data_IF_904728558661
#
_entry.id   IF_904728558661
#
_cell.length_a   1.000
_cell.length_b   1.000
_cell.length_c   1.000
_cell.angle_alpha   90.00
_cell.angle_beta   90.00
_cell.angle_gamma   90.00
#
_symmetry.space_group_name_H-M   'P 1'
#
loop_
_entity.id
_entity.type
_entity.pdbx_description
1 polymer ?
#
# COMPACT_ATOMS: atom_id res chain seq x y z
N UNK A 1 28.83 9.79 6.13
CA UNK A 1 27.19 10.05 6.96
C UNK A 1 27.40 12.21 5.81
N UNK A 2 26.40 12.14 5.18
CA UNK A 2 26.38 13.94 4.17
C UNK A 2 25.95 14.64 4.72
N UNK A 3 25.40 15.12 6.18
CA UNK A 3 24.98 15.65 6.94
C UNK A 3 25.70 15.72 8.25
N UNK A 4 26.87 15.01 8.54
CA UNK A 4 27.09 14.66 10.23
C UNK A 4 26.02 14.50 10.88
N UNK A 5 25.08 14.32 10.96
CA UNK A 5 23.78 13.89 11.78
C UNK A 5 24.42 12.01 12.55
N UNK A 6 24.48 12.36 13.57
CA UNK A 6 24.71 10.69 14.31
C UNK A 6 23.53 10.26 14.82
N UNK A 7 23.19 8.94 13.98
CA UNK A 7 22.17 7.56 14.35
C UNK A 7 20.96 8.39 15.29
N UNK A 8 21.77 8.76 16.76
CA UNK A 8 21.17 9.00 17.92
C UNK A 8 20.07 10.50 18.08
N UNK A 9 21.01 10.90 16.75
CA UNK A 9 19.97 12.12 16.44
C UNK A 9 18.69 12.37 15.95
N UNK A 10 18.57 10.63 15.22
CA UNK A 10 17.23 10.79 14.21
C UNK A 10 16.00 11.41 14.21
N UNK A 11 15.48 11.81 14.16
CA UNK A 11 13.78 12.42 14.47
C UNK A 11 13.32 10.97 13.69
N UNK A 12 12.36 11.13 14.43
CA UNK A 12 11.14 9.90 13.90
C UNK A 12 11.04 10.61 12.91
N UNK A 13 9.64 9.68 11.72
CA UNK A 13 9.16 9.72 10.98
C UNK A 13 8.04 10.82 10.39
N UNK A 14 7.08 10.98 12.04
CA UNK A 14 6.38 11.76 12.52
C UNK A 14 7.02 13.21 12.49
N UNK A 15 7.90 13.20 13.39
CA UNK A 15 8.88 14.65 13.32
C UNK A 15 9.21 15.27 11.78
N UNK A 16 9.54 14.35 10.94
CA UNK A 16 9.58 15.04 9.41
C UNK A 16 8.46 15.07 8.49
N UNK A 17 7.24 14.91 8.88
CA UNK A 17 5.96 15.16 7.77
C UNK A 17 6.03 16.45 7.25
N UNK A 18 6.66 17.38 7.13
CA UNK A 18 6.84 18.35 5.96
C UNK A 18 7.84 17.66 4.84
N UNK A 19 8.71 16.91 5.33
CA UNK A 19 9.41 16.57 4.23
C UNK A 19 9.08 15.07 3.49
N UNK A 20 8.25 14.66 2.56
CA UNK A 20 7.50 14.02 1.68
C UNK A 20 8.74 13.00 1.52
N UNK A 21 9.92 12.90 0.73
CA UNK A 21 10.83 12.47 0.63
C UNK A 21 10.73 11.21 2.16
N UNK A 22 11.21 12.27 3.13
CA UNK A 22 11.20 10.92 4.58
C UNK A 22 10.25 10.41 4.39
N UNK A 23 8.91 10.83 4.31
CA UNK A 23 7.31 10.08 4.66
C UNK A 23 7.06 9.16 3.50
N UNK A 24 8.00 8.76 2.67
CA UNK A 24 7.51 8.28 1.55
C UNK A 24 8.05 6.97 2.07
N UNK A 25 9.40 6.90 2.73
CA UNK A 25 9.94 5.91 3.34
C UNK A 25 9.54 5.42 4.48
N UNK A 26 9.05 5.92 4.84
CA UNK A 26 8.24 5.24 5.96
C UNK A 26 6.50 4.97 5.98
N UNK A 27 6.21 5.19 4.62
CA UNK A 27 5.10 4.40 4.14
C UNK A 27 5.13 2.85 4.32
N UNK A 28 4.32 2.32 5.03
CA UNK A 28 4.38 0.58 5.23
C UNK A 28 5.79 0.40 6.25
N UNK A 29 6.07 1.28 6.37
CA UNK A 29 7.46 1.10 7.58
C UNK A 29 7.11 0.66 9.17
N UNK A 30 5.56 0.64 9.64
CA UNK A 30 5.46 0.24 10.79
C UNK A 30 5.85 -0.94 11.12
N UNK A 31 6.07 -1.47 12.42
CA UNK A 31 7.05 -2.59 12.20
C UNK A 31 5.98 -4.06 12.85
N UNK A 32 4.41 -3.53 12.95
CA UNK A 32 3.29 -4.85 13.19
C UNK A 32 3.21 -4.71 11.46
N UNK A 33 3.39 -4.44 10.48
CA UNK A 33 3.02 -4.74 9.14
C UNK A 33 3.90 -6.05 9.29
N UNK A 34 2.69 -7.46 8.54
CA UNK A 34 3.36 -8.21 8.30
C UNK A 34 2.77 -8.56 6.69
N UNK A 35 3.79 -8.59 5.96
CA UNK A 35 3.68 -8.61 4.34
C UNK A 35 4.06 -10.66 4.10
N UNK A 36 2.76 -11.07 3.66
CA UNK A 36 2.87 -12.46 3.44
C UNK A 36 3.95 -12.94 2.40
N UNK A 37 3.99 -11.72 1.47
CA UNK A 37 5.37 -12.04 0.81
C UNK A 37 6.70 -12.71 0.77
N UNK A 38 6.67 -11.42 1.99
CA UNK A 38 8.37 -11.93 2.17
C UNK A 38 7.76 -12.36 3.87
N UNK A 39 7.50 -13.57 4.06
CA UNK A 39 7.42 -14.61 5.08
C UNK A 39 8.65 -14.33 6.08
N UNK A 40 8.09 -14.05 7.41
CA UNK A 40 9.51 -14.01 8.36
C UNK A 40 10.39 -12.57 8.66
N UNK A 41 9.81 -11.55 7.98
CA UNK A 41 10.46 -9.94 8.10
C UNK A 41 9.16 -9.19 9.11
N UNK A 42 9.61 -8.65 9.53
CA UNK A 42 8.72 -7.47 10.57
C UNK A 42 9.09 -5.68 9.56
N UNK A 43 7.91 -5.11 9.47
CA UNK A 43 7.73 -3.92 8.66
C UNK A 43 7.55 -4.05 7.57
N UNK A 44 8.41 -2.72 6.70
CA UNK A 44 8.17 -2.67 5.51
C UNK A 44 8.93 -3.13 4.69
N UNK A 45 9.10 -4.60 4.29
CA UNK A 45 9.71 -5.62 3.43
C UNK A 45 8.65 -6.22 2.68
N UNK A 46 9.07 -6.71 1.11
CA UNK A 46 8.43 -6.62 0.16
C UNK A 46 9.46 -7.85 -0.71
N UNK A 47 9.23 -8.95 -1.90
CA UNK A 47 9.67 -9.54 -2.63
C UNK A 47 9.71 -8.24 -3.97
N UNK A 48 10.54 -8.24 -4.53
CA UNK A 48 10.26 -7.40 -5.95
C UNK A 48 10.19 -8.68 -6.97
N UNK A 49 8.96 -8.20 -7.97
CA UNK A 49 8.88 -9.63 -8.93
C UNK A 49 9.27 -9.15 -10.69
N UNK A 50 9.68 -10.07 -10.98
CA UNK A 50 10.04 -11.36 -11.19
C UNK A 50 10.98 -11.68 -9.92
N UNK A 51 12.09 -10.48 -10.19
CA UNK A 51 13.53 -11.06 -9.56
C UNK A 51 13.33 -11.87 -8.05
N UNK A 52 12.54 -11.90 -7.56
CA UNK A 52 12.47 -12.72 -6.45
C UNK A 52 13.12 -11.92 -5.11
N UNK A 53 13.87 -11.17 -5.28
CA UNK A 53 14.59 -10.35 -4.40
C UNK A 53 13.79 -9.49 -3.23
N UNK A 54 14.34 -9.82 -2.28
CA UNK A 54 13.69 -9.14 -1.05
C UNK A 54 14.32 -7.90 -0.56
N UNK A 55 13.64 -6.87 -0.41
CA UNK A 55 14.12 -5.62 -0.43
C UNK A 55 12.77 -4.97 0.82
N UNK A 56 13.46 -3.44 0.94
CA UNK A 56 12.48 -2.87 1.64
C UNK A 56 10.94 -2.03 0.37
N UNK A 57 9.88 -1.98 1.30
CA UNK A 57 8.65 -1.72 0.17
C UNK A 57 9.06 -0.40 -0.94
N UNK A 58 9.66 0.39 0.15
CA UNK A 58 9.91 1.69 -0.75
C UNK A 58 11.12 1.57 -1.94
N UNK A 59 12.25 0.42 -2.01
CA UNK A 59 13.44 0.31 -2.91
C UNK A 59 12.49 -0.42 -3.92
N UNK A 60 11.54 -1.40 -3.55
CA UNK A 60 10.82 -2.04 -4.58
C UNK A 60 10.04 -1.64 -5.65
N UNK A 61 9.26 -0.10 -4.95
CA UNK A 61 8.08 0.70 -5.59
C UNK A 61 9.16 1.43 -6.22
N UNK A 62 10.60 1.98 -5.84
CA UNK A 62 11.21 3.06 -6.89
C UNK A 62 11.74 2.07 -8.17
N UNK A 63 11.99 0.69 -7.83
CA UNK A 63 12.44 0.15 -9.00
C UNK A 63 10.92 -0.03 -9.77
N UNK A 64 9.85 -0.93 -9.58
CA UNK A 64 8.55 -0.89 -10.20
C UNK A 64 8.38 0.73 -11.15
N UNK A 65 8.63 1.95 -10.34
CA UNK A 65 8.38 3.07 -10.86
C UNK A 65 9.38 3.28 -12.26
N UNK A 66 10.72 2.87 -11.88
CA UNK A 66 11.28 3.02 -13.31
C UNK A 66 11.38 2.40 -14.44
N UNK A 67 10.68 1.10 -14.16
CA UNK A 67 10.29 0.00 -14.73
C UNK A 67 8.45 0.64 -15.55
N UNK A 68 8.01 1.37 -15.55
CA UNK A 68 6.72 2.17 -15.73
C UNK A 68 6.01 1.15 -14.86
N UNK A 69 6.05 0.11 -14.05
CA UNK A 69 4.62 -0.67 -13.48
C UNK A 69 4.22 -0.14 -12.54
N UNK A 70 2.56 0.12 -12.63
CA UNK A 70 1.91 0.37 -11.52
C UNK A 70 1.44 -1.14 -11.03
N UNK A 71 1.31 -0.47 -9.61
CA UNK A 71 1.14 -1.23 -7.94
C UNK A 71 -0.29 -1.27 -7.32
N UNK A 72 -0.34 -2.91 -6.99
CA UNK A 72 -1.82 -3.06 -6.16
C UNK A 72 -1.28 -3.55 -4.88
N UNK A 73 -2.02 -3.08 -3.77
CA UNK A 73 -1.88 -3.30 -2.44
C UNK A 73 -2.96 -4.78 -2.45
N UNK A 74 -2.56 -5.63 -1.83
CA UNK A 74 -3.42 -6.44 -1.55
C UNK A 74 -3.54 -6.88 0.18
N UNK A 75 -4.72 -6.83 0.85
CA UNK A 75 -4.68 -6.75 2.08
C UNK A 75 -5.79 -7.07 3.10
N UNK A 76 -5.80 -7.31 4.17
CA UNK A 76 -6.90 -8.34 4.98
C UNK A 76 -7.93 -6.92 5.49
N UNK A 77 -8.50 -7.25 6.63
CA UNK A 77 -9.45 -6.60 7.54
C UNK A 77 -8.81 -4.94 7.91
N UNK A 78 -9.68 -4.57 7.98
CA UNK A 78 -9.64 -2.96 8.71
C UNK A 78 -8.41 -2.02 8.01
N UNK A 79 -8.38 -2.62 7.02
CA UNK A 79 -7.38 -1.79 6.20
C UNK A 79 -6.51 0.11 6.16
N UNK A 80 -6.36 0.40 7.03
CA UNK A 80 -6.07 2.18 7.34
C UNK A 80 -6.04 1.95 8.78
N UNK A 81 -6.46 1.35 9.66
CA UNK A 81 -6.90 1.31 10.79
C UNK A 81 -5.32 1.81 11.14
N UNK A 82 -5.68 2.72 12.85
CA UNK A 82 -4.08 3.42 12.94
C UNK A 82 -2.98 4.17 12.14
N UNK A 83 -3.47 4.82 11.38
CA UNK A 83 -2.24 5.21 10.11
C UNK A 83 -2.62 6.53 10.11
N UNK A 84 -1.46 7.49 9.88
CA UNK A 84 -1.76 9.28 10.04
C UNK A 84 -2.85 9.19 9.13
N UNK A 85 -3.72 8.87 8.48
CA UNK A 85 -4.96 9.93 7.84
C UNK A 85 -4.49 10.21 6.46
N UNK A 86 -4.19 11.66 6.06
CA UNK A 86 -3.49 11.45 4.52
C UNK A 86 -2.28 11.37 4.25
N UNK A 87 -1.94 11.46 4.97
CA UNK A 87 -0.32 10.63 4.91
C UNK A 87 -0.31 9.62 4.34
N UNK A 88 -0.96 8.62 5.11
CA UNK A 88 -0.57 7.31 4.48
C UNK A 88 -1.51 7.23 2.88
N UNK A 89 -2.50 7.60 2.63
CA UNK A 89 -2.75 7.81 1.69
C UNK A 89 -1.88 8.19 0.49
N UNK A 90 -1.57 9.18 1.09
CA UNK A 90 -0.44 10.00 0.27
C UNK A 90 0.77 9.81 -0.18
N UNK A 91 1.12 8.72 1.22
CA UNK A 91 2.40 7.97 0.59
C UNK A 91 2.72 6.76 -0.41
N UNK A 92 1.04 6.37 -0.28
CA UNK A 92 0.27 5.32 -1.05
C UNK A 92 0.87 5.63 -2.66
N UNK A 93 0.02 6.64 -3.13
CA UNK A 93 0.20 6.93 -4.06
C UNK A 93 1.18 7.44 -4.88
N UNK A 94 2.53 8.51 -4.03
CA UNK A 94 3.86 8.48 -4.15
C UNK A 94 4.45 7.08 -4.59
N UNK A 95 4.41 6.17 -3.90
CA UNK A 95 4.61 4.51 -4.30
C UNK A 95 4.44 4.03 -5.54
N UNK A 96 3.75 4.79 -6.14
CA UNK A 96 3.21 4.32 -7.59
C UNK A 96 1.45 3.12 -7.37
N UNK A 97 1.20 2.78 -6.21
CA UNK A 97 0.23 2.28 -5.86
C UNK A 97 -1.03 2.86 -6.23
N UNK A 98 -1.85 1.98 -7.18
CA UNK A 98 -2.78 2.57 -8.09
C UNK A 98 -4.55 2.29 -7.41
N UNK A 99 -4.38 1.42 -6.93
CA UNK A 99 -5.67 0.22 -6.34
C UNK A 99 -4.96 -0.25 -4.92
N UNK A 100 -6.09 -0.66 -3.97
CA UNK A 100 -5.97 -1.19 -2.82
C UNK A 100 -7.05 -2.30 -2.93
N UNK A 101 -7.10 -3.69 -2.89
CA UNK A 101 -8.04 -4.46 -2.52
C UNK A 101 -7.77 -5.30 -1.01
N UNK A 102 -9.12 -5.62 -0.87
CA UNK A 102 -8.80 -5.30 0.86
C UNK A 102 -10.81 -5.90 1.32
N UNK A 103 -10.25 -7.10 2.27
CA UNK A 103 -11.36 -7.32 2.92
C UNK A 103 -12.18 -6.65 3.73
N UNK A 104 -12.05 -5.22 3.95
CA UNK A 104 -12.68 -4.35 4.65
C UNK A 104 -11.21 -3.11 4.86
N UNK A 105 -12.24 -2.12 4.92
CA UNK A 105 -11.49 -0.64 5.12
C UNK A 105 -12.01 0.15 6.58
N UNK A 106 -11.18 0.83 6.95
CA UNK A 106 -11.13 1.86 8.07
C UNK A 106 -11.61 2.95 6.97
N UNK A 107 -13.02 3.76 7.52
CA UNK A 107 -13.55 4.37 6.80
C UNK A 107 -13.13 5.95 6.48
N UNK A 108 -12.21 6.34 7.40
CA UNK A 108 -11.54 7.75 6.93
C UNK A 108 -10.86 7.42 5.85
N UNK A 109 -10.00 5.88 6.19
CA UNK A 109 -8.63 6.23 5.03
C UNK A 109 -9.23 5.36 4.00
N UNK A 110 -10.51 4.94 4.21
CA UNK A 110 -11.09 4.76 2.31
C UNK A 110 -11.22 5.85 1.60
N UNK A 111 -12.02 6.84 2.38
CA UNK A 111 -11.94 8.43 2.03
C UNK A 111 -10.86 8.90 1.48
N UNK A 112 -9.62 8.99 1.87
CA UNK A 112 -8.68 9.38 2.00
C UNK A 112 -8.01 9.19 0.30
N UNK A 113 -8.29 7.43 0.23
CA UNK A 113 -7.56 7.05 -1.06
C UNK A 113 -8.10 7.33 -2.03
N UNK A 114 -9.60 7.16 -2.05
CA UNK A 114 -10.16 7.95 -3.06
C UNK A 114 -10.26 9.55 -3.17
N UNK A 115 -9.92 10.35 -2.72
CA UNK A 115 -9.18 11.69 -2.65
C UNK A 115 -8.15 12.05 -3.22
N UNK A 116 -7.29 10.47 -2.81
CA UNK A 116 -5.67 10.58 -3.48
C UNK A 116 -5.70 9.96 -4.70
N UNK A 117 -6.82 9.37 -5.71
CA UNK A 117 -7.21 9.21 -6.46
C UNK A 117 -6.73 7.57 -6.60
N UNK A 118 -6.67 6.75 -5.53
CA UNK A 118 -6.30 5.15 -5.80
C UNK A 118 -7.50 4.82 -5.61
N UNK A 119 -8.07 3.61 -6.35
CA UNK A 119 -9.32 2.54 -6.45
C UNK A 119 -9.19 2.18 -4.89
N UNK A 120 -10.21 1.95 -3.78
CA UNK A 120 -10.33 0.90 -3.10
C UNK A 120 -11.30 -0.02 -3.37
N UNK A 121 -10.98 -0.90 -4.03
CA UNK A 121 -11.46 -2.41 -3.63
C UNK A 121 -11.61 -3.11 -2.57
N UNK A 122 -13.45 -3.79 -2.38
CA UNK A 122 -13.52 -4.69 -1.63
C UNK A 122 -13.65 -5.96 -1.90
N UNK A 123 -12.95 -7.20 -1.58
CA UNK A 123 -13.39 -8.39 -1.87
C UNK A 123 -15.10 -8.71 -1.43
N UNK A 124 -15.65 -9.55 -2.35
CA UNK A 124 -17.21 -10.22 -2.13
C UNK A 124 -17.05 -10.82 -0.79
N UNK A 125 -18.12 -10.60 -0.18
CA UNK A 125 -18.17 -11.30 1.00
C UNK A 125 -18.10 -12.88 0.64
N UNK A 126 -17.12 -13.15 1.96
CA UNK A 126 -16.92 -15.51 2.09
C UNK A 126 -15.90 -15.08 1.23
N UNK A 127 -15.17 -14.35 0.54
CA UNK A 127 -13.79 -14.16 -0.16
C UNK A 127 -13.04 -13.31 0.39
N UNK A 128 -11.41 -13.97 0.53
CA UNK A 128 -10.11 -13.02 0.58
C UNK A 128 -8.83 -13.48 -0.31
N UNK A 129 -7.85 -12.69 0.06
CA UNK A 129 -6.72 -13.08 -0.77
C UNK A 129 -6.16 -15.03 -0.78
N UNK A 130 -6.65 -15.93 0.85
CA UNK A 130 -6.22 -16.97 0.68
C UNK A 130 -7.46 -17.91 0.22
N UNK A 131 -8.26 -17.80 -0.15
CA UNK A 131 -9.42 -17.95 -0.82
C UNK A 131 -9.22 -18.31 -2.31
N UNK A 132 -9.12 -17.09 -3.20
CA UNK A 132 -8.24 -16.60 -4.13
C UNK A 132 -6.90 -17.47 -4.58
N UNK A 133 -6.27 -17.67 -3.62
CA UNK A 133 -4.76 -18.02 -4.04
C UNK A 133 -3.89 -16.75 -4.30
N UNK A 134 -4.30 -15.84 -4.26
CA UNK A 134 -3.23 -14.50 -4.11
C UNK A 134 -2.03 -14.60 -3.67
N UNK A 135 -0.43 -14.70 -4.50
CA UNK A 135 0.37 -15.18 -3.67
C UNK A 135 1.34 -13.45 -3.76
N UNK A 136 0.78 -12.62 -4.70
CA UNK A 136 1.48 -11.34 -5.40
C UNK A 136 2.50 -11.41 -6.65
N UNK A 137 2.26 -12.53 -7.32
CA UNK A 137 2.68 -12.16 -8.53
C UNK A 137 2.11 -12.20 -9.60
N UNK A 138 0.93 -12.24 -9.55
CA UNK A 138 -0.28 -11.85 -10.16
C UNK A 138 -0.62 -10.63 -10.99
N UNK A 139 -0.90 -10.42 -12.52
CA UNK A 139 -1.14 -9.16 -12.76
C UNK A 139 -2.88 -9.14 -12.69
N UNK A 140 -3.07 -7.81 -12.39
CA UNK A 140 -4.55 -7.29 -12.18
C UNK A 140 -5.43 -6.70 -13.34
N UNK A 141 -6.05 -6.97 -14.33
CA UNK A 141 -6.67 -6.06 -15.04
C UNK A 141 -7.93 -5.49 -14.00
N UNK A 142 -8.03 -4.27 -14.13
CA UNK A 142 -9.42 -3.85 -13.34
C UNK A 142 -10.40 -3.09 -14.61
N UNK A 143 -11.65 -3.75 -14.55
CA UNK A 143 -12.63 -3.60 -15.22
C UNK A 143 -14.10 -2.85 -14.77
N UNK A 144 -14.16 -1.53 -15.08
CA UNK A 144 -15.56 -1.15 -14.38
C UNK A 144 -16.50 -1.20 -16.07
N UNK A 145 -17.50 -1.28 -14.97
CA UNK A 145 -18.66 -1.37 -15.53
C UNK A 145 -19.82 -0.78 -15.12
N UNK A 146 -20.16 0.32 -16.49
CA UNK A 146 -21.47 0.87 -15.75
C UNK A 146 -22.21 0.55 -16.18
N UNK A 147 -22.90 0.88 -14.91
CA UNK A 147 -24.29 0.48 -14.45
C UNK A 147 -25.07 1.64 -14.52
N UNK A 148 -26.18 1.87 -14.73
CA UNK A 148 -27.25 3.58 -14.77
C UNK A 148 -27.62 3.46 -13.40
N UNK A 149 -27.33 2.54 -12.41
CA UNK A 149 -27.45 3.39 -11.12
C UNK A 149 -26.25 2.67 -10.02
N UNK A 150 -25.26 3.61 -10.28
CA UNK A 150 -24.23 3.14 -9.84
C UNK A 150 -24.40 3.71 -7.94
N UNK A 151 -24.79 2.80 -6.92
CA UNK A 151 -24.95 2.96 -5.63
C UNK A 151 -23.56 3.20 -4.96
N UNK A 152 -23.04 4.38 -3.99
CA UNK A 152 -21.40 4.79 -3.89
C UNK A 152 -21.03 3.60 -2.89
N UNK A 153 -21.39 2.17 -3.00
CA UNK A 153 -21.13 1.16 -1.99
C UNK A 153 -21.02 -0.28 -2.98
N UNK A 154 -20.92 -0.24 -3.82
CA UNK A 154 -20.85 -1.43 -4.86
C UNK A 154 -19.29 -1.79 -5.17
N UNK A 155 -18.73 -3.09 -4.63
CA UNK A 155 -17.79 -3.24 -4.73
C UNK A 155 -17.78 -4.46 -6.00
N UNK A 156 -17.02 -4.03 -7.04
CA UNK A 156 -17.00 -4.88 -8.13
C UNK A 156 -15.40 -5.88 -7.86
N UNK A 157 -15.93 -7.24 -7.81
CA UNK A 157 -14.70 -8.42 -8.05
C UNK A 157 -15.28 -9.22 -9.03
#
# INVERSE_FOLDING_TARGET
MKHQVQQKDFNSYGARRGNHEVMLRGTFGNIRIRNEMAAGTEGGFTILQPDGKQMSVYEAAMEYKKRGTNLVVVAGKEYGTGSSRDWAAKGTKLLGIKAVIAESFERIHRSNLVGMGILPLQFKEGFDRKKLNIKGTELFTIIAVSYTHLRAHETLL
#
